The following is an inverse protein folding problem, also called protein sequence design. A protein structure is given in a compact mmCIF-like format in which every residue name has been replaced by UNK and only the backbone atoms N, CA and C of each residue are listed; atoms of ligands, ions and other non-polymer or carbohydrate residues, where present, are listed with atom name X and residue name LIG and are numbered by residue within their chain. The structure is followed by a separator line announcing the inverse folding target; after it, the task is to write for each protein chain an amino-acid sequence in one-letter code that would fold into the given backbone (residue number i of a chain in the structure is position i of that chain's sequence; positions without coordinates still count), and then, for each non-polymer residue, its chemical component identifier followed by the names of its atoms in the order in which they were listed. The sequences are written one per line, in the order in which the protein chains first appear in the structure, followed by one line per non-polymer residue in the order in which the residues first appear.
data_IF_063173066111
#
_entry.id   IF_063173066111
#
_cell.length_a   1.000
_cell.length_b   1.000
_cell.length_c   1.000
_cell.angle_alpha   90.00
_cell.angle_beta   90.00
_cell.angle_gamma   90.00
#
_symmetry.space_group_name_H-M   'P 1'
#
loop_
_entity.id
_entity.type
_entity.pdbx_description
1 polymer ?
#
# COMPACT_ATOMS: atom_id res chain seq x y z
N UNK A 1 -27.25 41.42 -1.36
CA UNK A 1 -27.19 39.89 -1.27
C UNK A 1 -25.52 40.05 -0.76
N UNK A 2 -25.52 39.80 0.43
CA UNK A 2 -24.03 39.77 1.50
C UNK A 2 -23.23 38.87 0.90
N UNK A 3 -21.64 39.70 1.13
CA UNK A 3 -20.49 39.07 0.74
C UNK A 3 -20.31 38.38 1.92
N UNK A 4 -21.08 37.55 1.60
CA UNK A 4 -19.82 35.98 2.40
C UNK A 4 -20.12 35.00 0.89
N UNK A 5 -19.14 34.88 0.17
CA UNK A 5 -18.62 33.38 -0.51
C UNK A 5 -18.05 32.51 -0.06
N UNK A 6 -19.14 31.62 1.22
CA UNK A 6 -18.28 30.98 2.09
C UNK A 6 -17.62 29.62 1.21
N UNK A 7 -16.53 29.25 1.86
CA UNK A 7 -16.00 28.01 2.06
C UNK A 7 -15.75 27.22 0.74
N UNK A 8 -15.00 27.09 -0.02
CA UNK A 8 -14.41 26.41 -0.91
C UNK A 8 -13.93 24.86 -0.15
N UNK A 9 -14.85 24.40 -0.86
CA UNK A 9 -15.18 22.94 -0.49
C UNK A 9 -13.71 22.11 -0.99
N UNK A 10 -13.15 21.04 0.31
CA UNK A 10 -11.74 20.09 -0.49
C UNK A 10 -12.21 19.23 -1.58
N UNK A 11 -12.50 19.48 -2.73
CA UNK A 11 -12.79 18.82 -3.87
C UNK A 11 -12.06 17.64 -4.22
N UNK A 12 -11.20 16.68 -3.63
CA UNK A 12 -10.60 15.12 -3.89
C UNK A 12 -10.23 15.04 -2.75
N UNK A 13 -10.26 14.78 -1.49
CA UNK A 13 -9.99 13.82 -0.51
C UNK A 13 -10.15 12.31 -0.78
N UNK A 14 -9.00 12.16 -1.54
CA UNK A 14 -9.14 10.22 -1.49
C UNK A 14 -8.32 9.62 -0.59
N UNK A 15 -8.32 8.86 0.23
CA UNK A 15 -8.19 8.13 0.74
C UNK A 15 -8.37 6.48 0.43
N UNK A 16 -7.28 6.15 -0.20
CA UNK A 16 -7.18 4.13 -0.52
C UNK A 16 -6.48 4.19 0.77
N UNK A 17 -7.29 2.94 1.58
CA UNK A 17 -6.34 1.69 2.34
C UNK A 17 -5.20 1.46 1.89
N UNK A 18 -4.12 1.38 2.06
CA UNK A 18 -2.90 0.86 2.00
C UNK A 18 -3.03 -0.19 1.62
N UNK A 19 -2.63 -1.10 0.65
CA UNK A 19 -2.41 -2.68 0.06
C UNK A 19 -1.50 -3.38 1.10
N UNK A 20 -0.51 -2.69 1.99
CA UNK A 20 0.02 -3.77 2.99
C UNK A 20 1.16 -4.44 2.08
N UNK A 21 1.76 -3.34 0.89
CA UNK A 21 2.85 -4.28 0.23
C UNK A 21 4.31 -4.09 1.33
N UNK A 22 5.06 -4.97 0.66
CA UNK A 22 6.01 -5.05 0.99
C UNK A 22 6.41 -6.48 1.23
N UNK A 23 7.84 -6.93 2.32
CA UNK A 23 8.68 -8.00 2.39
C UNK A 23 7.77 -8.80 4.14
N UNK A 24 7.49 -9.50 4.01
CA UNK A 24 7.01 -10.90 4.82
C UNK A 24 7.66 -11.33 5.39
N UNK A 25 8.90 -11.88 4.89
CA UNK A 25 9.65 -12.88 5.73
C UNK A 25 11.38 -12.26 4.99
N UNK A 26 12.41 -11.83 5.90
CA UNK A 26 13.74 -11.49 5.57
C UNK A 26 14.58 -12.50 5.77
N UNK A 27 15.70 -12.45 5.29
CA UNK A 27 16.51 -13.43 5.24
C UNK A 27 17.33 -14.07 6.49
N UNK A 28 17.67 -15.69 6.82
CA UNK A 28 17.77 -16.23 7.92
C UNK A 28 16.05 -16.45 8.56
N UNK A 29 14.68 -15.98 8.72
CA UNK A 29 13.79 -16.75 9.13
C UNK A 29 13.43 -17.87 8.62
N UNK A 30 13.00 -18.43 9.62
CA UNK A 30 12.42 -20.07 9.66
C UNK A 30 11.09 -19.76 8.56
N UNK A 31 10.42 -20.49 7.21
CA UNK A 31 9.52 -20.62 6.60
C UNK A 31 8.84 -21.79 6.99
N UNK A 32 7.40 -21.80 6.39
CA UNK A 32 6.70 -23.11 6.69
C UNK A 32 6.35 -23.19 4.98
N UNK A 33 5.54 -24.12 4.44
CA UNK A 33 5.70 -24.79 2.79
C UNK A 33 4.36 -23.79 3.07
N UNK A 34 4.55 -22.68 1.94
CA UNK A 34 2.89 -21.87 1.90
C UNK A 34 3.22 -20.12 2.30
N UNK A 35 3.94 -20.37 3.36
CA UNK A 35 4.13 -18.87 3.73
C UNK A 35 5.04 -17.73 2.49
N UNK A 36 3.66 -16.49 2.30
CA UNK A 36 4.04 -15.59 1.57
C UNK A 36 5.62 -14.58 2.34
N UNK A 37 6.35 -15.00 0.81
CA UNK A 37 8.12 -14.23 1.40
C UNK A 37 8.05 -12.70 1.11
N UNK A 38 7.17 -12.31 -0.02
CA UNK A 38 6.58 -10.73 -0.43
C UNK A 38 5.45 -10.72 -0.65
N UNK A 39 4.64 -9.02 -0.81
CA UNK A 39 3.64 -9.32 -1.13
C UNK A 39 3.97 -7.57 -1.94
N UNK A 40 3.96 -7.75 -3.60
CA UNK A 40 4.44 -6.74 -4.59
C UNK A 40 3.52 -6.12 -5.19
N UNK A 41 3.21 -5.13 -5.93
CA UNK A 41 2.78 -4.79 -7.01
C UNK A 41 3.72 -4.49 -8.38
N UNK A 42 3.91 -5.27 -9.12
CA UNK A 42 4.70 -5.39 -10.46
C UNK A 42 5.73 -6.71 -9.98
N UNK A 43 6.87 -6.61 -10.67
CA UNK A 43 8.22 -8.16 -10.17
C UNK A 43 9.37 -7.13 -9.88
N UNK A 44 9.40 -6.85 -8.37
CA UNK A 44 10.76 -6.13 -7.82
C UNK A 44 11.77 -7.29 -6.97
N UNK A 45 11.26 -8.03 -6.57
CA UNK A 45 11.37 -9.09 -6.31
C UNK A 45 11.51 -10.41 -7.37
N UNK A 46 12.27 -11.47 -7.79
CA UNK A 46 12.06 -12.38 -8.83
C UNK A 46 11.93 -13.48 -7.76
N UNK A 47 11.45 -14.52 -8.29
CA UNK A 47 11.54 -15.89 -7.60
C UNK A 47 12.67 -16.44 -8.17
N UNK A 48 13.66 -17.06 -6.96
CA UNK A 48 14.59 -18.13 -7.09
C UNK A 48 14.21 -19.72 -6.86
N UNK A 49 15.46 -20.26 -7.46
CA UNK A 49 15.10 -21.95 -7.20
C UNK A 49 15.14 -22.12 -5.50
#
# INVERSE_FOLDING_TARGET
MSHVKAGGTSKNIHNNAGQRLGVKRFGGQKVRTGEVLVRQTGSTKVAGP
#
